data_IF_105710202224
#
_entry.id   IF_105710202224
#
_cell.length_a   1.000
_cell.length_b   1.000
_cell.length_c   1.000
_cell.angle_alpha   90.00
_cell.angle_beta   90.00
_cell.angle_gamma   90.00
#
_symmetry.space_group_name_H-M   'P 1'
#
loop_
_entity.id
_entity.type
_entity.pdbx_description
1 polymer ?
#
# COMPACT_ATOMS: atom_id res chain seq x y z
N UNK A 1 -14.54 11.90 24.99
CA UNK A 1 -13.45 11.89 24.54
C UNK A 1 -13.40 10.59 23.39
N UNK A 2 -13.55 11.10 22.50
CA UNK A 2 -13.72 10.35 21.21
C UNK A 2 -12.16 10.81 20.25
N UNK A 3 -11.13 10.23 20.62
CA UNK A 3 -9.82 10.44 20.09
C UNK A 3 -9.93 9.49 18.79
N UNK A 4 -10.02 10.25 17.57
CA UNK A 4 -9.50 9.45 16.34
C UNK A 4 -7.59 9.30 16.62
N UNK A 5 -6.99 9.56 17.71
CA UNK A 5 -6.12 9.34 18.06
C UNK A 5 -5.58 8.09 18.67
N UNK A 6 -6.54 7.17 19.08
CA UNK A 6 -6.55 6.46 19.25
C UNK A 6 -6.51 4.57 18.35
N UNK A 7 -6.85 5.78 17.23
CA UNK A 7 -6.66 4.85 15.48
C UNK A 7 -5.23 4.97 15.40
N UNK A 8 -4.90 5.53 15.25
CA UNK A 8 -3.31 6.06 14.84
C UNK A 8 -2.78 4.57 14.95
N UNK A 9 -2.69 3.51 15.94
CA UNK A 9 -1.74 3.02 15.50
C UNK A 9 -2.33 1.81 14.91
N UNK A 10 -3.43 2.44 13.99
CA UNK A 10 -3.52 1.28 12.86
C UNK A 10 -3.29 1.54 11.56
N UNK A 11 -3.07 2.52 11.43
CA UNK A 11 -2.59 3.15 9.79
C UNK A 11 -1.15 2.48 9.35
N UNK A 12 -0.91 1.97 8.43
CA UNK A 12 0.44 2.31 8.13
C UNK A 12 0.90 2.57 6.72
N UNK A 13 2.25 2.98 6.60
CA UNK A 13 2.59 3.11 5.48
C UNK A 13 3.15 2.22 4.99
N UNK A 14 2.36 2.00 3.47
CA UNK A 14 3.29 0.89 2.36
C UNK A 14 4.33 1.73 1.35
N UNK A 15 5.31 0.96 1.58
CA UNK A 15 5.81 1.54 -0.03
C UNK A 15 6.16 0.10 -0.86
N UNK A 16 5.87 0.67 -1.81
CA UNK A 16 5.65 -0.32 -3.59
C UNK A 16 6.70 -0.06 -4.31
N UNK A 17 7.41 -1.16 -4.25
CA UNK A 17 8.66 -0.59 -5.28
C UNK A 17 8.58 -1.44 -6.77
N UNK A 18 9.16 -0.55 -7.81
CA UNK A 18 8.75 -0.68 -9.09
C UNK A 18 10.69 -0.71 -10.14
N UNK A 19 10.92 -2.21 -10.28
CA UNK A 19 12.28 -2.48 -10.90
C UNK A 19 12.10 -2.70 -12.32
N UNK A 20 12.99 -1.77 -12.91
CA UNK A 20 13.31 -1.86 -14.07
C UNK A 20 14.94 -1.75 -14.71
N UNK A 21 15.50 -2.72 -15.13
CA UNK A 21 16.96 -3.16 -15.35
C UNK A 21 17.64 -2.45 -14.60
N UNK A 22 18.32 -1.25 -14.90
CA UNK A 22 19.18 -0.82 -13.52
C UNK A 22 18.29 0.39 -13.26
N UNK A 23 16.76 0.64 -12.67
CA UNK A 23 16.21 1.77 -12.27
C UNK A 23 15.09 1.13 -11.42
N UNK A 24 15.14 1.94 -10.21
CA UNK A 24 14.13 1.14 -9.29
C UNK A 24 13.32 2.82 -8.62
N UNK A 25 11.64 2.66 -8.30
CA UNK A 25 10.88 3.61 -8.17
C UNK A 25 10.32 3.03 -6.92
N UNK A 26 10.00 3.39 -6.11
CA UNK A 26 9.10 3.66 -5.10
C UNK A 26 7.63 4.60 -4.68
N UNK A 27 6.28 3.73 -4.70
CA UNK A 27 4.95 4.63 -4.19
C UNK A 27 5.09 4.57 -2.88
N UNK A 28 4.85 5.65 -2.13
CA UNK A 28 4.19 5.31 -0.83
C UNK A 28 2.54 5.67 -0.80
N UNK A 29 2.05 4.61 -0.30
CA UNK A 29 0.42 4.81 -0.03
C UNK A 29 0.24 4.60 1.58
N UNK A 30 -0.74 4.20 2.03
CA UNK A 30 -1.39 4.08 3.25
C UNK A 30 -2.52 3.05 3.34
N UNK A 31 -2.18 2.52 4.69
CA UNK A 31 -3.12 0.92 4.67
C UNK A 31 -3.75 1.06 6.03
N UNK A 32 -4.40 0.35 6.41
CA UNK A 32 -5.44 0.07 7.56
C UNK A 32 -4.89 -1.64 7.93
N UNK A 33 -4.04 -1.65 9.16
CA UNK A 33 -4.04 -2.83 9.99
C UNK A 33 -4.74 -2.95 10.39
N UNK A 34 -5.30 -4.04 9.88
CA UNK A 34 -6.88 -5.24 10.27
C UNK A 34 -6.14 -6.21 11.77
N UNK A 35 -5.11 -7.07 11.63
CA UNK A 35 -4.63 -7.63 12.75
C UNK A 35 -3.44 -7.20 12.72
N UNK A 36 -2.58 -8.42 13.44
CA UNK A 36 -0.95 -7.91 13.61
C UNK A 36 -0.18 -8.64 12.30
N UNK A 37 -1.32 -9.16 11.29
CA UNK A 37 -0.66 -10.24 10.08
C UNK A 37 -1.49 -9.14 9.10
N UNK A 38 -2.47 -8.63 8.72
CA UNK A 38 -3.32 -8.11 7.61
C UNK A 38 -3.57 -6.81 7.74
N UNK A 39 -3.23 -6.11 6.15
CA UNK A 39 -3.29 -4.84 6.16
C UNK A 39 -4.50 -4.98 5.16
N UNK A 40 -4.97 -3.66 4.89
CA UNK A 40 -6.12 -3.37 3.88
C UNK A 40 -5.75 -2.13 3.47
N UNK A 41 -5.79 -2.19 2.42
CA UNK A 41 -5.69 -0.65 1.55
C UNK A 41 -6.16 -0.85 -0.08
N UNK A 42 -5.92 0.35 -1.12
CA UNK A 42 -7.00 -0.12 -2.07
C UNK A 42 -5.71 -0.18 -3.22
N UNK A 43 -6.37 -1.33 -4.23
CA UNK A 43 -6.25 -2.26 -4.71
C UNK A 43 -5.30 -1.38 -5.99
N UNK A 44 -5.84 -0.04 -6.84
CA UNK A 44 -5.15 0.59 -7.27
C UNK A 44 -3.57 0.96 -6.96
N UNK A 45 -3.24 0.79 -6.18
CA UNK A 45 -2.20 1.06 -5.84
C UNK A 45 -0.95 -0.13 -6.34
N UNK A 46 -1.05 -1.00 -6.53
CA UNK A 46 -0.74 -1.98 -7.52
C UNK A 46 -0.95 -2.50 -8.49
N UNK A 47 -1.45 -1.59 -9.90
CA UNK A 47 -1.96 -1.58 -10.53
C UNK A 47 -0.43 -1.43 -11.35
N UNK A 48 -0.19 -1.94 -12.91
CA UNK A 48 0.98 -1.72 -13.48
C UNK A 48 1.04 -0.76 -14.04
N UNK A 49 2.77 0.06 -13.84
CA UNK A 49 2.63 1.25 -14.16
C UNK A 49 3.36 1.80 -15.50
N UNK A 50 3.05 2.57 -16.27
CA UNK A 50 3.70 2.68 -17.55
C UNK A 50 4.64 3.68 -17.47
N UNK A 51 6.32 2.93 -18.01
CA UNK A 51 7.47 3.72 -17.31
C UNK A 51 7.95 3.81 -18.87
N UNK A 52 8.00 4.91 -19.90
CA UNK A 52 8.42 4.59 -21.04
C UNK A 52 6.89 3.85 -21.81
N UNK A 53 7.61 2.94 -22.78
CA UNK A 53 7.07 2.30 -23.57
C UNK A 53 7.01 1.11 -22.65
N UNK A 54 7.32 0.32 -22.04
CA UNK A 54 7.22 -0.92 -20.89
C UNK A 54 5.88 -0.52 -19.77
N UNK A 55 5.77 -1.52 -19.90
CA UNK A 55 4.25 -1.87 -18.42
C UNK A 55 5.68 -2.29 -17.63
N UNK A 56 5.15 -1.94 -16.33
CA UNK A 56 6.29 -2.56 -15.01
C UNK A 56 5.27 -2.97 -13.50
N UNK A 57 5.60 -4.58 -13.23
CA UNK A 57 4.99 -4.76 -12.70
C UNK A 57 5.25 -4.28 -11.03
N UNK A 58 4.82 -4.39 -10.01
CA UNK A 58 5.94 -4.04 -8.74
C UNK A 58 6.50 -5.34 -8.22
N UNK A 59 7.51 -5.14 -7.72
CA UNK A 59 8.82 -5.70 -7.38
C UNK A 59 8.89 -6.44 -5.62
N UNK A 60 8.40 -5.42 -5.13
CA UNK A 60 8.23 -5.99 -3.37
C UNK A 60 7.43 -4.66 -3.30
N UNK A 61 6.51 -5.11 -1.86
CA UNK A 61 5.95 -4.47 -0.96
C UNK A 61 6.63 -4.36 0.79
N UNK A 62 6.67 -3.10 1.29
CA UNK A 62 6.99 -3.49 2.44
C UNK A 62 6.34 -2.09 3.08
N UNK A 63 6.18 -2.82 4.39
CA UNK A 63 5.04 -1.69 5.06
C UNK A 63 5.89 -1.46 6.48
N UNK A 64 5.46 -0.43 7.02
CA UNK A 64 5.80 0.55 8.23
C UNK A 64 5.05 0.63 8.84
N UNK A 65 4.60 0.67 10.81
CA UNK A 65 3.61 0.86 11.49
C UNK A 65 4.11 2.21 11.37
N UNK A 66 2.84 3.15 11.23
CA UNK A 66 2.88 4.74 11.56
C UNK A 66 2.89 5.29 13.13
N UNK A 67 3.93 5.43 13.47
CA UNK A 67 4.10 6.64 13.93
C UNK A 67 5.22 7.32 12.74
N UNK A 68 5.11 9.39 13.18
CA UNK A 68 5.59 9.87 11.67
C UNK A 68 6.86 9.58 11.34
N UNK A 69 7.21 8.00 10.69
CA UNK A 69 8.01 7.61 10.23
C UNK A 69 8.89 8.42 9.47
N UNK A 70 10.12 8.69 9.42
CA UNK A 70 10.99 9.69 8.96
C UNK A 70 10.93 8.49 7.46
N UNK A 71 10.82 9.69 5.95
CA UNK A 71 11.01 9.17 4.59
C UNK A 71 12.06 8.20 4.08
N UNK A 72 13.32 8.38 5.59
CA UNK A 72 14.48 7.87 5.05
C UNK A 72 14.06 6.38 5.31
N UNK A 73 13.32 5.69 6.11
CA UNK A 73 13.25 4.57 6.49
C UNK A 73 12.80 3.58 5.31
N UNK A 74 12.63 4.34 4.14
CA UNK A 74 12.16 3.51 2.84
C UNK A 74 13.12 3.43 2.03
N UNK A 75 14.50 4.28 2.11
CA UNK A 75 15.49 3.98 1.52
C UNK A 75 16.03 2.45 1.36
N UNK A 76 15.62 2.07 -0.23
CA UNK A 76 16.60 1.24 -1.30
C UNK A 76 17.86 0.51 -0.57
N UNK A 77 18.86 1.58 -0.05
CA UNK A 77 20.00 1.65 -0.13
C UNK A 77 20.43 0.84 1.16
N UNK A 78 19.54 0.68 2.42
CA UNK A 78 19.30 0.74 4.17
C UNK A 78 17.87 0.36 4.34
N UNK A 79 17.82 -0.59 4.29
CA UNK A 79 15.94 -0.94 4.64
C UNK A 79 16.27 -0.90 6.43
N UNK A 80 15.34 -0.23 6.95
CA UNK A 80 15.31 -0.21 8.55
C UNK A 80 14.51 -1.86 8.82
N UNK A 81 15.19 -1.93 10.10
CA UNK A 81 14.76 -3.11 10.73
C UNK A 81 13.59 -3.13 11.24
N UNK A 82 12.59 -1.79 11.07
CA UNK A 82 11.20 -1.46 11.27
C UNK A 82 10.73 -1.67 10.20
N UNK A 83 11.00 -2.27 9.10
CA UNK A 83 10.24 -2.58 7.31
C UNK A 83 10.07 -3.99 8.02
N UNK A 84 8.40 -4.45 7.95
CA UNK A 84 8.08 -5.84 7.57
C UNK A 84 7.27 -6.20 6.16
N UNK A 85 8.00 -6.68 5.32
CA UNK A 85 7.78 -7.39 4.18
C UNK A 85 6.56 -7.50 4.14
N UNK A 86 5.48 -7.54 2.88
CA UNK A 86 3.79 -7.94 2.84
C UNK A 86 4.20 -8.44 1.19
N UNK A 87 3.21 -9.45 1.33
CA UNK A 87 2.27 -10.12 -0.09
C UNK A 87 0.71 -9.75 -0.79
N UNK A 88 0.66 -9.17 -1.26
CA UNK A 88 -0.57 -9.31 -1.85
C UNK A 88 -1.15 -11.08 -1.95
N UNK A 89 -2.21 -10.80 -0.87
CA UNK A 89 -3.36 -12.18 -1.17
C UNK A 89 -4.37 -11.99 -1.65
N UNK A 90 -5.04 -10.85 -1.69
CA UNK A 90 -6.18 -10.86 -2.62
C UNK A 90 -6.15 -9.11 -2.87
N UNK A 91 -6.90 -9.15 -4.35
CA UNK A 91 -7.36 -8.12 -4.81
C UNK A 91 -9.27 -8.12 -5.12
N UNK A 92 -10.01 -7.04 -5.31
CA UNK A 92 -11.77 -7.27 -5.53
C UNK A 92 -11.87 -7.39 -4.34
N UNK A 93 -11.70 -7.33 -3.36
CA UNK A 93 -12.56 -7.57 -1.56
C UNK A 93 -13.68 -7.08 -1.87
N UNK A 94 -14.26 -5.95 -2.02
CA UNK A 94 -15.72 -5.55 -2.53
C UNK A 94 -16.42 -5.67 -3.86
N UNK A 95 -17.20 -7.18 -3.96
CA UNK A 95 -18.47 -6.81 -4.99
C UNK A 95 -19.25 -5.69 -4.45
N UNK A 96 -19.51 -5.85 -6.55
CA UNK A 96 -20.37 -4.07 -6.64
C UNK A 96 -21.55 -4.31 -6.03
N UNK A 97 -21.71 -3.01 -5.34
CA UNK A 97 -23.43 -2.47 -5.33
C UNK A 97 -22.96 -1.05 -5.80
N UNK A 98 -23.20 -0.87 -6.84
CA UNK A 98 -22.47 0.58 -7.60
C UNK A 98 -23.56 1.29 -7.67
N UNK A 99 -24.78 0.90 -6.90
CA UNK A 99 -26.19 1.93 -7.38
C UNK A 99 -26.16 3.57 -6.35
N UNK A 100 -25.28 3.77 -5.73
CA UNK A 100 -25.11 5.07 -4.69
C UNK A 100 -23.72 5.40 -5.48
N UNK A 101 -23.07 5.61 -6.85
CA UNK A 101 -21.53 6.15 -6.94
C UNK A 101 -21.94 7.00 -7.72
N UNK A 102 -21.12 8.67 -6.85
CA UNK A 102 -20.85 9.96 -7.70
C UNK A 102 -19.68 10.06 -8.14
N UNK A 103 -19.63 10.43 -9.45
CA UNK A 103 -19.03 10.23 -10.52
C UNK A 103 -17.61 11.24 -10.65
N UNK A 104 -16.95 11.84 -10.07
CA UNK A 104 -16.30 13.05 -10.45
C UNK A 104 -14.73 12.56 -9.57
N UNK A 105 -14.68 11.93 -8.88
CA UNK A 105 -13.17 11.56 -8.31
C UNK A 105 -12.81 10.41 -7.66
N UNK A 106 -12.73 8.98 -7.99
CA UNK A 106 -11.98 8.14 -6.87
C UNK A 106 -11.92 6.59 -7.83
N UNK A 107 -10.72 6.57 -8.71
CA UNK A 107 -10.59 4.90 -8.98
C UNK A 107 -10.73 4.33 -8.21
N UNK A 108 -12.07 3.57 -8.31
CA UNK A 108 -12.58 1.99 -8.18
C UNK A 108 -12.30 2.08 -6.94
N UNK A 109 -13.48 1.34 -5.15
CA UNK A 109 -13.47 0.96 -3.99
C UNK A 109 -12.89 -0.66 -4.06
N UNK A 110 -11.61 -0.79 -4.68
CA UNK A 110 -11.56 -1.99 -5.16
C UNK A 110 -10.81 -2.14 -3.88
N UNK A 111 -10.90 -3.14 -2.73
CA UNK A 111 -9.90 -3.49 -2.04
C UNK A 111 -8.88 -4.23 -2.08
N UNK A 112 -7.25 -4.05 -1.36
CA UNK A 112 -6.59 -5.03 -1.48
C UNK A 112 -6.39 -5.37 -0.15
N UNK A 113 -5.77 -6.88 0.00
CA UNK A 113 -5.61 -7.13 1.20
C UNK A 113 -4.33 -7.80 1.35
N UNK A 114 -3.29 -7.21 2.03
CA UNK A 114 -1.87 -7.82 2.46
C UNK A 114 -1.80 -8.49 3.69
N UNK A 115 -0.96 -9.46 3.27
CA UNK A 115 -0.39 -10.19 4.40
C UNK A 115 1.02 -10.24 4.64
N UNK A 116 1.32 -9.10 6.02
CA UNK A 116 2.82 -9.57 6.66
C UNK A 116 3.55 -10.68 6.93
N UNK A 117 4.60 -10.63 6.38
CA UNK A 117 5.41 -11.69 6.26
C UNK A 117 6.65 -12.26 7.29
#
# INVERSE_FOLDING_TARGET
MSSLLAARNFVVRIGILYEQKSSAQIFYVTGLLLTDRFVLTCSHHFDVVEWGEEKVSHSKINICLCDPADESLFSISNPSPLLIEAKLVRRGLCADKISDYDYTRSSSTDLALLELT
#
